data_IF_608940988079
#
_entry.id   IF_608940988079
#
_cell.length_a   1.000
_cell.length_b   1.000
_cell.length_c   1.000
_cell.angle_alpha   90.00
_cell.angle_beta   90.00
_cell.angle_gamma   90.00
#
_symmetry.space_group_name_H-M   'P 1'
#
loop_
_entity.id
_entity.type
_entity.pdbx_description
1 polymer ?
#
# COMPACT_ATOMS: atom_id res chain seq x y z
N UNK A 1 -37.78 11.92 47.31
CA UNK A 1 -38.31 10.14 47.27
C UNK A 1 -37.53 9.41 46.04
N UNK A 2 -37.49 10.52 45.02
CA UNK A 2 -36.59 9.59 43.90
C UNK A 2 -34.90 8.95 43.94
N UNK A 3 -34.54 10.35 44.49
CA UNK A 3 -32.99 10.34 45.00
C UNK A 3 -32.68 8.91 45.89
N UNK A 4 -33.57 8.53 46.26
CA UNK A 4 -33.54 7.62 47.65
C UNK A 4 -33.33 6.51 47.55
N UNK A 5 -34.07 5.94 46.00
CA UNK A 5 -33.88 5.03 45.69
C UNK A 5 -33.03 4.79 45.08
N UNK A 6 -32.65 6.04 44.01
CA UNK A 6 -31.07 5.69 43.13
C UNK A 6 -30.02 5.32 43.99
N UNK A 7 -30.29 6.04 45.13
CA UNK A 7 -28.40 5.83 46.19
C UNK A 7 -28.33 4.23 46.61
N UNK A 8 -29.57 3.80 47.28
CA UNK A 8 -29.75 2.38 47.61
C UNK A 8 -29.71 1.01 46.11
N UNK A 9 -30.21 1.40 45.05
CA UNK A 9 -29.69 0.63 43.94
C UNK A 9 -28.58 0.50 43.85
N UNK A 10 -27.96 2.11 43.49
CA UNK A 10 -26.69 2.58 43.57
C UNK A 10 -25.44 1.83 44.56
N UNK A 11 -25.80 1.73 45.75
CA UNK A 11 -25.04 0.95 46.64
C UNK A 11 -24.60 -0.70 46.61
N UNK A 12 -25.52 -1.00 46.24
CA UNK A 12 -26.10 -2.54 45.92
C UNK A 12 -25.44 -2.79 44.75
N UNK A 13 -25.86 -2.10 43.96
CA UNK A 13 -25.49 -2.61 42.26
C UNK A 13 -23.99 -1.85 41.97
N UNK A 14 -23.39 -1.01 42.50
CA UNK A 14 -22.31 0.05 42.05
C UNK A 14 -21.02 -0.79 41.68
N UNK A 15 -21.00 -2.46 42.45
CA UNK A 15 -19.63 -3.65 41.74
C UNK A 15 -20.34 -4.04 40.41
N UNK A 16 -21.42 -4.17 40.12
CA UNK A 16 -21.86 -4.79 38.44
C UNK A 16 -21.73 -3.65 37.88
N UNK A 17 -22.31 -2.51 37.71
CA UNK A 17 -22.30 -1.85 37.25
C UNK A 17 -20.15 -1.10 36.78
N UNK A 18 -19.58 -1.14 37.59
CA UNK A 18 -18.02 -1.30 37.32
C UNK A 18 -17.07 -2.43 36.68
N UNK A 19 -18.34 -3.59 37.51
CA UNK A 19 -17.59 -4.85 36.18
C UNK A 19 -17.84 -4.94 35.15
N UNK A 20 -19.12 -4.27 34.57
CA UNK A 20 -19.35 -4.56 33.34
C UNK A 20 -18.73 -2.88 32.36
N UNK A 21 -18.39 -2.03 33.27
CA UNK A 21 -17.27 -0.88 32.54
C UNK A 21 -15.71 -1.44 32.31
N UNK A 22 -15.53 -1.87 33.41
CA UNK A 22 -13.91 -2.55 33.58
C UNK A 22 -13.98 -3.65 32.00
N UNK A 23 -15.10 -5.08 31.75
CA UNK A 23 -15.35 -5.66 30.74
C UNK A 23 -15.64 -4.51 29.58
N UNK A 24 -16.16 -3.42 29.11
CA UNK A 24 -16.51 -2.85 27.94
C UNK A 24 -15.64 -2.00 27.64
N UNK A 25 -13.97 -1.55 28.67
CA UNK A 25 -12.65 -0.94 28.38
C UNK A 25 -11.76 -2.12 27.96
N UNK A 26 -11.72 -3.27 28.30
CA UNK A 26 -11.08 -3.97 28.27
C UNK A 26 -10.95 -4.85 26.56
N UNK A 27 -12.35 -5.01 26.60
CA UNK A 27 -13.05 -5.41 25.50
C UNK A 27 -12.68 -4.41 24.00
N UNK A 28 -12.71 -2.76 24.16
CA UNK A 28 -12.72 -1.98 23.49
C UNK A 28 -10.90 -2.10 23.12
N UNK A 29 -10.10 -1.76 24.01
CA UNK A 29 -8.43 -2.21 24.41
C UNK A 29 -7.96 -3.03 23.31
N UNK A 30 -8.56 -4.20 23.76
CA UNK A 30 -8.31 -5.85 22.96
C UNK A 30 -8.60 -5.46 21.35
N UNK A 31 -9.53 -4.68 20.92
CA UNK A 31 -10.35 -4.82 19.55
C UNK A 31 -9.16 -3.48 18.99
N UNK A 32 -8.97 -2.56 19.98
CA UNK A 32 -7.79 -1.22 19.18
C UNK A 32 -7.13 -2.08 18.94
N UNK A 33 -6.17 -2.73 19.77
CA UNK A 33 -4.58 -2.92 19.40
C UNK A 33 -4.67 -4.48 18.15
N UNK A 34 -5.89 -5.07 17.80
CA UNK A 34 -6.01 -5.72 16.82
C UNK A 34 -6.50 -5.20 15.87
N UNK A 35 -6.91 -4.10 15.60
CA UNK A 35 -6.94 -3.17 14.58
C UNK A 35 -5.79 -2.31 14.09
N UNK A 36 -5.15 -2.20 15.23
CA UNK A 36 -3.56 -1.70 14.76
C UNK A 36 -2.75 -2.66 13.82
N UNK A 37 -2.43 -4.02 14.60
CA UNK A 37 -1.89 -5.10 13.77
C UNK A 37 -2.72 -5.13 12.26
N UNK A 38 -3.93 -4.96 11.95
CA UNK A 38 -4.72 -5.45 11.15
C UNK A 38 -4.25 -4.05 10.11
N UNK A 39 -3.53 -3.13 10.60
CA UNK A 39 -3.42 -2.00 9.37
C UNK A 39 -2.30 -1.97 9.31
N UNK A 40 -0.98 -2.11 10.09
CA UNK A 40 0.39 -2.17 9.84
C UNK A 40 0.38 -3.84 8.76
N UNK A 41 -0.60 -5.03 9.34
CA UNK A 41 0.32 -5.85 8.01
C UNK A 41 -1.31 -5.53 6.80
N UNK A 42 -1.99 -5.21 6.64
CA UNK A 42 -2.63 -4.49 5.57
C UNK A 42 -1.62 -3.59 4.65
N UNK A 43 -1.25 -2.54 5.20
CA UNK A 43 -0.04 -1.61 4.48
C UNK A 43 1.19 -2.67 4.15
N UNK A 44 1.67 -3.27 4.36
CA UNK A 44 2.49 -4.11 4.50
C UNK A 44 2.81 -4.90 3.34
N UNK A 45 1.48 -5.68 3.41
CA UNK A 45 0.95 -6.29 2.03
C UNK A 45 0.57 -5.67 0.76
N UNK A 46 0.35 -4.46 1.32
CA UNK A 46 0.41 -3.77 -0.28
C UNK A 46 1.40 -3.42 -0.48
N UNK A 47 2.21 -2.46 0.09
CA UNK A 47 3.53 -2.55 -0.17
C UNK A 47 4.09 -3.44 -0.90
N UNK A 48 3.90 -4.55 -0.30
CA UNK A 48 4.25 -5.88 -0.76
C UNK A 48 3.91 -6.32 -2.65
N UNK A 49 2.64 -5.75 -2.54
CA UNK A 49 1.94 -6.18 -3.76
C UNK A 49 2.47 -5.07 -5.07
N UNK A 50 2.71 -3.95 -4.42
CA UNK A 50 3.13 -2.79 -5.31
C UNK A 50 4.33 -3.46 -6.10
N UNK A 51 5.07 -3.78 -5.47
CA UNK A 51 6.88 -3.96 -4.98
C UNK A 51 6.75 -5.70 -6.39
N UNK A 52 5.87 -6.35 -6.17
CA UNK A 52 5.92 -7.69 -6.96
C UNK A 52 5.33 -6.94 -8.21
N UNK A 53 4.31 -6.25 -8.04
CA UNK A 53 3.70 -5.75 -9.62
C UNK A 53 4.92 -4.88 -10.25
N UNK A 54 5.65 -4.26 -9.47
CA UNK A 54 6.49 -3.51 -10.48
C UNK A 54 8.01 -4.49 -10.85
N UNK A 55 8.28 -5.34 -10.36
CA UNK A 55 9.39 -6.60 -10.47
C UNK A 55 8.12 -7.29 -11.84
N UNK A 56 7.21 -7.69 -11.41
CA UNK A 56 6.34 -8.32 -13.24
C UNK A 56 6.71 -7.81 -14.09
N UNK A 57 6.44 -6.36 -13.89
CA UNK A 57 5.82 -5.26 -15.36
C UNK A 57 7.90 -5.33 -15.85
N UNK A 58 8.76 -5.12 -14.29
CA UNK A 58 10.03 -5.36 -14.96
C UNK A 58 10.73 -6.63 -16.21
N UNK A 59 10.36 -7.39 -15.09
CA UNK A 59 10.76 -8.64 -15.73
C UNK A 59 9.97 -9.06 -17.43
N UNK A 60 8.55 -8.87 -17.25
CA UNK A 60 7.77 -8.56 -19.11
C UNK A 60 8.76 -7.71 -20.02
N UNK A 61 9.15 -6.48 -19.08
CA UNK A 61 10.22 -5.34 -20.19
C UNK A 61 11.34 -6.02 -20.58
N UNK A 62 11.83 -6.74 -19.55
CA UNK A 62 13.53 -7.69 -20.17
C UNK A 62 13.22 -8.61 -21.19
N UNK A 63 11.92 -9.10 -20.75
CA UNK A 63 11.87 -10.32 -21.60
C UNK A 63 11.21 -10.11 -23.19
N UNK A 64 10.45 -8.94 -23.15
CA UNK A 64 10.36 -8.16 -24.57
C UNK A 64 11.41 -7.73 -25.00
N UNK A 65 12.65 -7.28 -24.27
CA UNK A 65 13.63 -6.64 -24.69
C UNK A 65 14.60 -7.72 -25.53
N UNK A 66 14.61 -9.39 -24.42
CA UNK A 66 15.38 -10.41 -25.23
C UNK A 66 14.79 -11.04 -26.31
N UNK A 67 13.36 -11.07 -26.53
CA UNK A 67 12.90 -11.40 -27.70
C UNK A 67 12.82 -10.33 -28.59
N UNK A 68 13.14 -9.12 -28.97
CA UNK A 68 13.23 -8.02 -29.55
C UNK A 68 14.72 -7.91 -29.89
N UNK A 69 16.18 -8.32 -29.35
CA UNK A 69 17.37 -8.59 -29.41
C UNK A 69 17.50 -9.33 -30.84
N UNK A 70 16.76 -10.09 -31.42
CA UNK A 70 17.05 -10.90 -32.39
C UNK A 70 16.60 -9.75 -33.64
N UNK A 71 15.74 -8.83 -33.54
CA UNK A 71 15.25 -7.66 -34.43
C UNK A 71 16.56 -6.79 -34.52
N UNK A 72 16.69 -6.46 -35.65
CA UNK A 72 17.61 -5.86 -36.49
C UNK A 72 17.64 -3.98 -35.77
N UNK A 73 15.96 -3.95 -36.12
CA UNK A 73 15.52 -2.31 -35.77
C UNK A 73 15.37 -2.45 -34.29
N UNK A 74 15.36 -3.42 -33.43
CA UNK A 74 15.68 -2.87 -32.26
C UNK A 74 16.90 -3.02 -31.36
N UNK A 75 17.94 -3.68 -32.11
CA UNK A 75 18.87 -2.85 -31.70
C UNK A 75 19.20 -1.64 -32.00
N UNK A 76 18.86 -1.11 -33.43
CA UNK A 76 19.18 0.42 -33.85
C UNK A 76 18.61 1.17 -32.65
N UNK A 77 17.34 0.90 -32.32
CA UNK A 77 16.57 1.60 -31.46
C UNK A 77 16.64 1.66 -30.38
N UNK A 78 17.45 0.49 -29.60
CA UNK A 78 18.21 0.69 -28.53
C UNK A 78 19.54 1.42 -28.34
N UNK A 79 20.78 1.38 -29.40
CA UNK A 79 21.95 2.07 -29.60
C UNK A 79 21.40 3.49 -29.67
N UNK A 80 20.03 3.85 -30.20
CA UNK A 80 20.03 5.40 -30.43
C UNK A 80 19.57 6.14 -29.00
N UNK A 81 18.61 4.98 -28.30
CA UNK A 81 18.31 5.52 -26.79
C UNK A 81 19.52 5.33 -25.87
N UNK A 82 20.05 4.71 -25.91
CA UNK A 82 21.13 4.27 -25.24
C UNK A 82 22.56 5.18 -25.42
N UNK A 83 23.20 5.17 -26.17
CA UNK A 83 24.52 6.02 -26.72
C UNK A 83 23.75 7.35 -27.42
N UNK A 84 22.43 7.37 -27.67
CA UNK A 84 22.16 9.38 -28.08
C UNK A 84 22.89 9.24 -29.30
N UNK A 85 23.10 8.24 -30.50
CA UNK A 85 23.38 7.84 -31.96
C UNK A 85 22.23 8.20 -31.98
N UNK A 86 22.24 8.82 -33.57
CA UNK A 86 21.48 8.58 -34.91
C UNK A 86 22.38 7.65 -36.01
N UNK A 87 21.65 6.91 -36.93
CA UNK A 87 22.20 6.31 -37.69
C UNK A 87 22.41 7.17 -38.63
N UNK A 88 23.55 6.98 -39.89
CA UNK A 88 23.88 7.65 -40.73
C UNK A 88 23.07 8.10 -41.96
N UNK A 89 22.28 9.25 -42.39
CA UNK A 89 21.65 9.75 -42.96
C UNK A 89 20.20 10.03 -42.26
N UNK A 90 19.92 10.20 -40.98
CA UNK A 90 18.83 10.48 -40.35
C UNK A 90 19.13 11.61 -39.38
N UNK A 91 18.71 13.07 -39.53
CA UNK A 91 18.45 13.78 -38.62
C UNK A 91 18.06 13.77 -37.51
N UNK A 92 18.06 14.27 -36.55
CA UNK A 92 17.73 14.27 -35.08
C UNK A 92 16.53 15.71 -35.10
N UNK A 93 15.45 15.69 -35.38
CA UNK A 93 14.92 17.02 -34.97
C UNK A 93 14.22 16.89 -33.62
N UNK A 94 14.31 18.14 -33.20
CA UNK A 94 13.79 19.14 -32.39
C UNK A 94 12.49 19.97 -32.39
N UNK A 95 11.39 19.20 -31.86
CA UNK A 95 10.51 20.17 -31.94
C UNK A 95 10.36 21.19 -30.30
N UNK A 96 10.61 22.30 -31.26
CA UNK A 96 10.37 23.72 -29.70
C UNK A 96 9.52 24.29 -29.87
N UNK A 97 8.14 24.43 -28.86
CA UNK A 97 6.76 24.78 -28.84
C UNK A 97 7.19 26.19 -28.57
N UNK A 98 6.95 26.80 -29.39
CA UNK A 98 6.62 28.45 -29.07
C UNK A 98 5.43 29.13 -28.28
#
# INVERSE_FOLDING_TARGET
MIYSLYSQIFLRSWWVVTFLLICAILYEQGLKERNRHYQQLNEQRIALQIEKQKALQKQQDLKWQINSQSDLAWIELTLMKGLGLVPEGEQKVYFYQD
#
